data_IF_510874903871
#
_entry.id   IF_510874903871
#
_cell.length_a   1.000
_cell.length_b   1.000
_cell.length_c   1.000
_cell.angle_alpha   90.00
_cell.angle_beta   90.00
_cell.angle_gamma   90.00
#
_symmetry.space_group_name_H-M   'P 1'
#
loop_
_entity.id
_entity.type
_entity.pdbx_description
1 polymer ?
#
# COMPACT_ATOMS: atom_id res chain seq x y z
N UNK A 1 0.35 19.98 42.21
CA UNK A 1 1.33 18.68 41.33
C UNK A 1 1.49 19.34 39.94
N UNK A 2 2.08 19.15 39.48
CA UNK A 2 2.58 19.71 37.89
C UNK A 2 2.86 18.36 37.60
N UNK A 3 1.93 18.56 36.79
CA UNK A 3 2.06 17.31 35.33
C UNK A 3 2.53 17.75 33.86
N UNK A 4 4.18 16.75 34.27
CA UNK A 4 5.12 16.99 33.38
C UNK A 4 4.41 16.87 31.98
N UNK A 5 4.30 16.93 31.12
CA UNK A 5 3.57 17.10 29.76
C UNK A 5 5.01 16.27 29.03
N UNK A 6 5.21 15.20 28.65
CA UNK A 6 5.96 14.69 27.96
C UNK A 6 6.80 15.56 26.34
N UNK A 7 8.23 15.49 26.68
CA UNK A 7 8.86 16.25 25.30
C UNK A 7 8.40 15.74 23.96
N UNK A 8 8.08 16.58 23.19
CA UNK A 8 7.15 16.54 21.99
C UNK A 8 8.07 15.47 21.00
N UNK A 9 9.65 15.79 21.40
CA UNK A 9 10.73 14.76 20.34
C UNK A 9 10.62 13.72 20.98
N UNK A 10 10.24 13.18 21.93
CA UNK A 10 10.18 11.96 22.70
C UNK A 10 9.13 11.44 21.98
N UNK A 11 8.23 12.14 21.95
CA UNK A 11 6.61 11.41 21.26
C UNK A 11 7.25 11.22 20.06
N UNK A 12 7.49 12.44 18.98
CA UNK A 12 7.65 11.90 17.70
C UNK A 12 8.90 10.87 16.90
N UNK A 13 9.64 10.66 17.97
CA UNK A 13 10.57 9.54 17.92
C UNK A 13 9.88 8.10 18.10
N UNK A 14 9.49 7.69 19.13
CA UNK A 14 8.46 7.08 19.95
C UNK A 14 7.33 6.68 18.62
N UNK A 15 6.63 7.65 17.85
CA UNK A 15 5.78 7.32 16.84
C UNK A 15 6.48 6.87 15.40
N UNK A 16 7.92 7.43 15.36
CA UNK A 16 8.55 7.00 14.20
C UNK A 16 9.17 5.29 14.38
N UNK A 17 9.62 5.04 15.56
CA UNK A 17 9.52 3.60 15.53
C UNK A 17 8.68 2.80 15.62
N UNK A 18 7.27 3.20 16.07
CA UNK A 18 6.54 2.25 15.96
C UNK A 18 5.93 1.95 14.88
N UNK A 19 5.52 3.38 13.75
CA UNK A 19 5.63 3.32 12.33
C UNK A 19 7.11 2.23 11.56
N UNK A 20 7.69 2.71 12.10
CA UNK A 20 9.09 1.73 11.29
C UNK A 20 9.03 0.10 11.70
N UNK A 21 8.82 -0.35 12.72
CA UNK A 21 8.26 -2.20 13.29
C UNK A 21 6.97 -2.30 12.62
N UNK A 22 6.06 -1.57 12.32
CA UNK A 22 4.18 -2.17 11.48
C UNK A 22 5.02 -2.36 10.20
N UNK A 23 5.30 -0.91 9.34
CA UNK A 23 5.88 -1.44 7.80
C UNK A 23 7.24 -2.57 7.98
N UNK A 24 8.16 -2.98 8.56
CA UNK A 24 8.77 -4.05 8.96
C UNK A 24 7.85 -5.30 8.85
N UNK A 25 6.76 -5.58 9.20
CA UNK A 25 6.00 -6.50 9.90
C UNK A 25 5.00 -6.65 8.43
N UNK A 26 4.99 -5.16 7.84
CA UNK A 26 3.81 -5.68 6.70
C UNK A 26 5.04 -6.00 5.75
N UNK A 27 6.10 -5.58 5.29
CA UNK A 27 6.95 -5.93 4.42
C UNK A 27 7.38 -7.47 4.39
N UNK A 28 7.29 -8.13 5.82
CA UNK A 28 7.58 -9.40 5.82
C UNK A 28 5.93 -10.43 5.17
N UNK A 29 5.24 -9.28 5.50
CA UNK A 29 3.84 -10.27 4.94
C UNK A 29 4.19 -10.20 3.31
N UNK A 30 4.42 -9.15 2.81
CA UNK A 30 4.51 -9.43 1.29
C UNK A 30 5.57 -10.14 0.39
N UNK A 31 7.13 -10.57 1.38
CA UNK A 31 7.60 -11.83 1.04
C UNK A 31 7.01 -12.50 1.01
N UNK A 32 6.34 -13.08 2.40
CA UNK A 32 5.98 -14.28 2.18
C UNK A 32 4.82 -14.67 1.12
N UNK A 33 3.74 -13.55 1.06
CA UNK A 33 2.60 -14.06 -0.40
C UNK A 33 3.67 -13.86 -1.78
N UNK A 34 5.06 -13.08 -1.96
CA UNK A 34 5.35 -13.07 -3.15
C UNK A 34 5.95 -14.52 -3.25
N UNK A 35 6.70 -15.36 -2.04
CA UNK A 35 7.29 -16.43 -1.70
C UNK A 35 5.90 -17.46 -2.63
N UNK A 36 4.77 -17.48 -1.80
CA UNK A 36 3.60 -18.17 -1.69
C UNK A 36 3.11 -18.10 -3.53
N UNK A 37 2.71 -16.63 -4.15
CA UNK A 37 2.61 -16.86 -5.46
C UNK A 37 3.79 -17.16 -6.48
N UNK A 38 4.67 -17.51 -5.91
CA UNK A 38 6.14 -17.73 -6.68
C UNK A 38 5.97 -19.23 -7.39
N UNK A 39 5.57 -20.08 -6.21
CA UNK A 39 5.35 -21.30 -5.93
C UNK A 39 4.43 -22.00 -6.72
N UNK A 40 3.01 -21.00 -7.02
CA UNK A 40 2.11 -21.77 -8.43
C UNK A 40 2.24 -20.85 -9.63
N UNK A 41 3.26 -19.82 -9.48
CA UNK A 41 3.86 -18.98 -11.14
C UNK A 41 2.85 -18.71 -11.88
N UNK A 42 2.04 -17.72 -11.44
CA UNK A 42 0.71 -17.89 -12.23
C UNK A 42 1.05 -16.58 -13.55
N UNK A 43 0.15 -16.99 -14.49
CA UNK A 43 0.72 -16.45 -15.95
C UNK A 43 0.35 -14.56 -15.41
N UNK A 44 1.23 -13.64 -15.91
CA UNK A 44 0.56 -11.91 -16.45
C UNK A 44 0.47 -12.12 -17.87
N UNK A 45 -0.59 -11.51 -18.20
CA UNK A 45 -0.85 -11.15 -19.82
C UNK A 45 -0.51 -9.44 -19.87
N UNK A 46 -0.59 -8.47 -18.75
CA UNK A 46 -0.65 -7.62 -18.65
C UNK A 46 0.61 -6.94 -17.59
N UNK A 47 1.46 -7.40 -17.46
CA UNK A 47 3.09 -6.98 -16.47
C UNK A 47 2.77 -5.42 -16.19
N UNK A 48 1.79 -5.10 -15.11
CA UNK A 48 1.67 -3.39 -15.10
C UNK A 48 0.85 -2.69 -15.38
N UNK A 49 0.19 -3.10 -16.63
CA UNK A 49 -0.85 -2.47 -17.05
C UNK A 49 -2.43 -2.29 -16.87
N UNK A 50 -2.44 -3.35 -15.33
CA UNK A 50 -3.36 -3.11 -15.09
C UNK A 50 -4.11 -2.34 -14.09
N UNK A 51 -2.96 -1.37 -13.91
CA UNK A 51 -2.84 0.36 -13.22
C UNK A 51 -4.12 1.26 -14.05
N UNK A 52 -4.05 0.80 -15.31
CA UNK A 52 -5.11 1.56 -16.08
C UNK A 52 -6.52 0.62 -15.69
N UNK A 53 -7.33 1.54 -14.93
CA UNK A 53 -8.40 1.26 -13.88
C UNK A 53 -9.78 0.90 -15.03
N UNK A 54 -9.65 1.92 -15.22
CA UNK A 54 -10.87 2.63 -16.74
C UNK A 54 -10.99 1.64 -17.65
N UNK A 55 -9.80 1.15 -18.17
CA UNK A 55 -9.72 -0.17 -19.43
C UNK A 55 -9.67 -1.05 -19.05
N UNK A 56 -9.43 -1.47 -17.87
CA UNK A 56 -9.92 -2.80 -17.50
C UNK A 56 -10.79 -3.29 -16.78
N UNK A 57 -11.74 -2.52 -16.21
CA UNK A 57 -13.10 -2.69 -15.38
C UNK A 57 -12.27 -2.80 -13.95
N UNK A 58 -11.66 -2.65 -13.03
CA UNK A 58 -10.85 -3.05 -12.07
C UNK A 58 -11.21 -1.61 -11.35
N UNK A 59 -11.50 -2.24 -9.65
CA UNK A 59 -11.27 -1.25 -8.47
C UNK A 59 -10.43 -1.79 -7.79
N UNK A 60 -9.34 -1.11 -7.49
CA UNK A 60 -8.15 -0.87 -6.73
C UNK A 60 -8.47 -0.82 -5.34
N UNK A 61 -9.21 -1.97 -4.31
CA UNK A 61 -9.01 -1.50 -2.89
C UNK A 61 -7.66 -1.76 -1.95
N UNK A 62 -7.15 -0.82 -1.08
CA UNK A 62 -6.47 -0.97 -0.02
C UNK A 62 -6.40 -0.96 1.32
N UNK A 63 -5.75 -1.05 2.27
CA UNK A 63 -6.01 -1.10 3.70
C UNK A 63 -5.41 0.24 3.94
N UNK A 64 -5.66 1.20 4.89
CA UNK A 64 -4.91 2.26 5.21
C UNK A 64 -3.34 2.63 5.61
N UNK A 65 -2.97 1.30 5.85
CA UNK A 65 -1.74 0.74 6.42
C UNK A 65 -0.62 0.98 4.96
N UNK A 66 -1.42 0.16 3.94
CA UNK A 66 -0.86 -0.07 2.63
C UNK A 66 -0.59 1.59 1.92
N UNK A 67 -1.53 2.41 2.39
CA UNK A 67 -1.41 3.63 1.43
C UNK A 67 -0.35 4.30 2.45
N UNK A 68 -0.78 4.09 4.06
CA UNK A 68 0.50 5.10 4.26
C UNK A 68 1.89 4.95 4.11
N UNK A 69 1.72 3.42 3.83
CA UNK A 69 3.25 2.85 3.53
C UNK A 69 3.85 3.35 1.95
N UNK A 70 2.58 3.55 1.19
CA UNK A 70 2.94 3.83 0.07
C UNK A 70 3.19 4.96 0.04
N UNK A 71 2.69 6.81 0.79
CA UNK A 71 3.09 7.56 0.64
C UNK A 71 4.10 7.96 1.63
N UNK A 72 4.57 7.22 2.44
CA UNK A 72 5.85 7.38 3.25
C UNK A 72 7.23 6.86 2.42
N UNK A 73 7.13 6.17 1.51
CA UNK A 73 8.09 5.43 0.56
C UNK A 73 8.22 6.24 -0.93
N UNK A 74 7.24 6.58 -1.11
CA UNK A 74 6.88 7.12 -2.70
C UNK A 74 6.65 8.39 -2.96
N UNK A 75 6.91 9.42 -3.66
CA UNK A 75 6.43 10.60 -4.19
C UNK A 75 5.04 10.58 -4.58
N UNK A 76 4.31 11.12 -4.19
CA UNK A 76 2.79 11.06 -4.76
C UNK A 76 2.18 12.42 -5.76
N UNK A 77 2.76 12.53 -7.02
CA UNK A 77 2.76 13.82 -7.91
C UNK A 77 0.95 13.93 -7.85
N UNK A 78 0.11 15.21 -8.37
CA UNK A 78 -1.23 15.51 -8.60
C UNK A 78 -1.69 14.80 -9.19
N UNK A 79 -2.53 14.31 -9.12
CA UNK A 79 -3.67 13.01 -10.02
C UNK A 79 -4.70 13.29 -9.97
N UNK A 80 -5.90 12.98 -11.21
CA UNK A 80 -7.31 13.08 -11.24
C UNK A 80 -7.81 11.72 -10.80
N UNK A 81 -8.28 11.70 -10.33
CA UNK A 81 -9.33 10.38 -9.72
C UNK A 81 -10.31 9.92 -10.75
N UNK A 82 -10.94 10.94 -11.68
CA UNK A 82 -11.70 10.97 -12.51
C UNK A 82 -11.17 10.22 -14.08
N UNK A 83 -9.99 9.73 -13.94
CA UNK A 83 -9.38 9.35 -15.11
C UNK A 83 -9.17 7.99 -14.48
N UNK A 84 -9.49 7.16 -13.55
CA UNK A 84 -9.12 6.03 -13.33
C UNK A 84 -7.85 5.30 -13.85
N UNK A 85 -7.23 6.10 -13.11
CA UNK A 85 -5.89 5.47 -14.03
C UNK A 85 -4.39 5.90 -12.46
N UNK A 86 -4.43 4.36 -12.20
CA UNK A 86 -2.90 4.69 -10.94
C UNK A 86 -2.18 5.95 -11.68
N UNK A 87 -1.86 6.73 -10.29
CA UNK A 87 -1.13 7.49 -10.73
C UNK A 87 0.67 7.23 -10.84
N UNK A 88 0.97 6.24 -10.32
CA UNK A 88 2.31 5.21 -10.32
C UNK A 88 2.63 4.28 -11.74
N UNK A 89 1.16 4.77 -12.86
CA UNK A 89 1.66 4.35 -13.72
C UNK A 89 2.56 5.13 -15.01
N UNK A 90 3.80 4.49 -15.54
CA UNK A 90 4.39 5.45 -15.99
C UNK A 90 4.53 4.56 -17.55
N UNK A 91 4.25 5.57 -18.28
CA UNK A 91 4.63 4.52 -20.04
C UNK A 91 4.57 2.98 -19.94
N UNK A 92 3.19 2.78 -19.14
CA UNK A 92 2.26 1.63 -19.62
C UNK A 92 2.99 0.52 -18.13
N UNK A 93 3.81 0.95 -17.47
CA UNK A 93 4.64 -0.12 -16.41
C UNK A 93 4.15 0.82 -14.98
N UNK A 94 4.14 -0.15 -13.64
CA UNK A 94 3.78 0.02 -12.56
C UNK A 94 5.50 0.88 -12.16
N UNK A 95 5.32 1.98 -11.69
CA UNK A 95 6.49 2.77 -11.08
C UNK A 95 7.23 2.42 -9.63
N UNK A 96 5.81 1.87 -9.14
CA UNK A 96 5.99 1.03 -7.64
C UNK A 96 6.31 0.18 -7.53
N UNK A 97 6.69 -0.93 -7.84
CA UNK A 97 6.65 -2.26 -8.28
C UNK A 97 6.86 -2.96 -6.51
N UNK A 98 7.79 -2.39 -5.88
CA UNK A 98 8.19 -2.84 -4.61
C UNK A 98 7.25 -2.23 -3.49
N UNK A 99 6.70 -1.11 -3.83
CA UNK A 99 5.73 -0.84 -2.78
C UNK A 99 4.35 -1.40 -2.89
N UNK A 100 3.99 -1.83 -4.33
CA UNK A 100 2.63 -2.07 -4.18
C UNK A 100 2.00 -2.95 -2.99
N UNK A 101 0.45 -2.64 -3.21
CA UNK A 101 -0.89 -3.08 -2.51
C UNK A 101 -0.55 -4.55 -2.64
N UNK A 102 -1.21 -5.42 -1.49
CA UNK A 102 -1.53 -6.86 -1.20
C UNK A 102 -2.07 -7.23 -2.62
N UNK A 103 -3.28 -6.20 -3.17
CA UNK A 103 -4.46 -6.95 -4.37
C UNK A 103 -3.78 -6.37 -5.57
N UNK A 104 -2.66 -5.68 -5.88
CA UNK A 104 -1.80 -5.62 -6.79
C UNK A 104 -1.06 -6.64 -6.83
N UNK A 105 -0.03 -7.15 -5.76
CA UNK A 105 0.40 -8.54 -5.62
C UNK A 105 -0.36 -9.69 -5.68
N UNK A 106 -1.13 -9.59 -5.64
CA UNK A 106 -1.86 -11.38 -5.64
C UNK A 106 -2.68 -11.34 -6.56
N UNK A 107 -2.85 -10.03 -7.98
CA UNK A 107 -3.81 -10.39 -8.63
C UNK A 107 -2.81 -10.38 -10.00
N UNK A 108 -3.66 -11.64 -10.97
CA UNK A 108 -2.87 -11.66 -12.13
C UNK A 108 -4.22 -12.59 -13.22
N UNK A 109 -3.55 -12.62 -14.32
CA UNK A 109 -4.32 -12.96 -15.22
C UNK A 109 -4.95 -14.08 -15.66
N UNK A 110 -4.20 -15.43 -15.03
CA UNK A 110 -4.08 -16.76 -15.02
C UNK A 110 -5.13 -17.65 -14.59
N UNK A 111 -6.29 -17.41 -15.45
CA UNK A 111 -7.76 -18.32 -14.57
C UNK A 111 -7.23 -19.47 -14.09
N UNK A 112 -6.73 -20.26 -14.71
CA UNK A 112 -5.94 -21.52 -14.38
C UNK A 112 -5.62 -21.66 -12.88
N UNK A 113 -5.44 -20.17 -11.98
CA UNK A 113 -4.91 -20.41 -10.52
C UNK A 113 -5.81 -19.14 -9.55
N UNK A 114 -6.84 -18.33 -10.40
CA UNK A 114 -7.79 -17.83 -10.01
C UNK A 114 -7.78 -18.15 -8.40
N UNK A 115 -8.57 -18.91 -8.44
CA UNK A 115 -9.04 -19.52 -6.76
C UNK A 115 -7.71 -19.66 -6.02
N UNK A 116 -6.51 -20.47 -6.06
CA UNK A 116 -4.98 -19.96 -5.31
C UNK A 116 -4.73 -18.29 -5.27
N UNK A 117 -4.96 -17.57 -5.97
CA UNK A 117 -4.32 -16.40 -6.15
C UNK A 117 -5.67 -15.57 -5.00
N UNK A 118 -6.68 -16.06 -5.06
CA UNK A 118 -7.69 -15.35 -4.25
C UNK A 118 -7.68 -15.86 -2.96
N UNK A 119 -7.32 -17.29 -2.91
CA UNK A 119 -7.39 -17.85 -1.18
C UNK A 119 -5.78 -17.07 -0.51
N UNK A 120 -4.71 -16.89 -1.52
CA UNK A 120 -3.40 -16.40 -1.11
C UNK A 120 -3.89 -15.21 -0.80
N UNK A 121 -4.34 -14.26 -1.16
CA UNK A 121 -4.77 -12.70 -1.43
C UNK A 121 -5.84 -12.61 0.14
N UNK A 122 -7.16 -14.12 0.04
CA UNK A 122 -7.97 -13.44 1.39
C UNK A 122 -7.07 -14.10 2.58
N UNK A 123 -5.90 -14.54 2.36
CA UNK A 123 -5.16 -15.52 3.77
C UNK A 123 -4.32 -14.01 4.04
N UNK A 124 -3.81 -13.46 3.20
CA UNK A 124 -2.85 -12.26 3.52
C UNK A 124 -3.57 -10.85 4.12
N UNK A 125 -5.19 -10.75 3.31
CA UNK A 125 -5.58 -9.51 4.04
C UNK A 125 -6.30 -10.13 5.20
N UNK A 126 -6.50 -11.20 5.61
CA UNK A 126 -6.49 -11.71 6.92
C UNK A 126 -5.27 -10.94 8.10
N UNK A 127 -3.83 -11.49 7.82
CA UNK A 127 -2.62 -11.16 8.64
C UNK A 127 -2.99 -9.67 8.30
N UNK A 128 -2.69 -8.98 7.23
CA UNK A 128 -2.99 -7.41 7.37
C UNK A 128 -3.99 -6.84 8.46
N UNK A 129 -4.97 -7.05 8.53
CA UNK A 129 -5.74 -7.15 9.49
C UNK A 129 -5.41 -7.53 10.70
N UNK A 130 -4.42 -8.57 11.05
CA UNK A 130 -3.77 -8.84 12.67
C UNK A 130 -3.26 -7.35 12.99
N UNK A 131 -2.37 -6.54 12.15
CA UNK A 131 -1.66 -5.59 12.30
C UNK A 131 -2.50 -4.65 12.67
N UNK A 132 -3.32 -4.11 12.17
CA UNK A 132 -4.68 -3.08 13.00
C UNK A 132 -4.79 -3.46 14.59
N UNK A 133 -5.08 -4.87 14.76
CA UNK A 133 -5.50 -5.25 16.36
C UNK A 133 -4.26 -4.98 16.82
N UNK A 134 -2.88 -5.57 16.44
CA UNK A 134 -1.70 -5.46 17.02
C UNK A 134 -0.75 -4.31 17.49
N UNK A 135 -1.30 -3.47 16.58
CA UNK A 135 -0.71 -1.39 16.75
C UNK A 135 -1.85 -0.63 16.91
N UNK A 136 -3.10 -1.42 17.67
CA UNK A 136 -4.27 -0.19 17.83
C UNK A 136 -4.68 0.40 16.85
N UNK A 137 -5.16 0.49 15.71
CA UNK A 137 -5.35 0.93 14.73
C UNK A 137 -6.95 0.62 14.67
N UNK A 138 -7.54 1.42 13.81
CA UNK A 138 -9.19 1.62 13.35
C UNK A 138 -8.64 0.99 11.90
N UNK A 139 -9.42 -0.10 12.00
CA UNK A 139 -9.54 -1.12 10.55
C UNK A 139 -10.12 0.07 9.57
N UNK A 140 -9.40 0.42 7.98
CA UNK A 140 -9.85 0.44 7.19
C UNK A 140 -9.52 0.17 6.06
N UNK A 141 -10.62 -0.37 4.73
CA UNK A 141 -10.28 -0.80 3.77
C UNK A 141 -10.75 -0.16 2.51
N UNK A 142 -10.80 0.05 1.56
CA UNK A 142 -11.73 1.12 0.68
C UNK A 142 -10.82 1.54 -0.72
N UNK A 143 -11.70 1.84 -1.55
CA UNK A 143 -10.89 2.08 -2.91
C UNK A 143 -9.53 3.01 -2.80
N UNK A 144 -8.56 2.14 -3.59
CA UNK A 144 -7.43 3.24 -3.53
C UNK A 144 -6.96 4.78 -3.72
N UNK A 145 -7.38 5.05 -5.29
CA UNK A 145 -7.38 6.41 -5.50
C UNK A 145 -8.10 7.42 -4.87
N UNK A 146 -9.01 7.34 -3.92
CA UNK A 146 -10.27 8.14 -2.94
C UNK A 146 -9.18 8.68 -1.80
N UNK A 147 -8.57 7.23 -1.53
CA UNK A 147 -7.88 7.01 -0.03
C UNK A 147 -6.18 7.62 -0.24
N UNK A 148 -5.52 7.16 -1.29
CA UNK A 148 -4.55 8.16 -1.78
C UNK A 148 -4.44 9.47 -1.76
N UNK A 149 -5.50 10.01 -2.36
CA UNK A 149 -5.58 11.70 -2.61
C UNK A 149 -5.52 11.96 -1.22
N UNK A 150 -6.38 11.27 -0.12
CA UNK A 150 -6.90 12.39 1.37
C UNK A 150 -5.31 11.89 1.70
N UNK A 151 -4.54 10.70 1.83
CA UNK A 151 -2.88 10.45 2.73
C UNK A 151 -2.46 11.70 2.03
N UNK A 152 -2.24 12.15 0.64
CA UNK A 152 -1.11 12.82 0.20
C UNK A 152 -1.66 14.19 0.48
N UNK A 153 -2.59 14.33 1.12
CA UNK A 153 -3.22 15.93 1.24
C UNK A 153 -2.82 15.67 2.83
N UNK A 154 -2.76 15.35 3.22
CA UNK A 154 -2.43 14.97 5.13
C UNK A 154 -1.10 15.40 4.89
N UNK A 155 -0.54 14.67 4.15
CA UNK A 155 1.36 14.41 4.57
C UNK A 155 1.85 16.16 3.98
N UNK A 156 0.86 16.72 3.07
CA UNK A 156 1.12 17.93 2.75
C UNK A 156 1.10 19.27 3.74
N UNK A 157 -0.16 18.75 4.82
CA UNK A 157 -0.23 19.80 5.84
C UNK A 157 0.68 19.44 7.22
N UNK A 158 1.28 18.22 7.25
CA UNK A 158 1.63 17.49 8.23
C UNK A 158 3.28 18.19 8.13
N UNK A 159 3.58 18.82 7.09
CA UNK A 159 4.85 19.19 6.98
C UNK A 159 6.38 18.19 6.11
N UNK A 160 5.94 17.29 6.08
CA UNK A 160 6.77 15.70 6.11
C UNK A 160 6.76 15.57 4.70
N UNK A 161 7.56 16.76 3.47
CA UNK A 161 8.01 16.61 2.26
C UNK A 161 8.85 16.20 2.41
N UNK A 162 8.94 14.41 2.43
CA UNK A 162 9.99 13.84 1.65
C UNK A 162 9.92 13.57 0.16
N UNK A 163 10.84 14.66 -0.42
CA UNK A 163 11.11 14.12 -1.80
C UNK A 163 12.07 13.13 -2.35
N UNK A 164 11.55 12.26 -2.95
CA UNK A 164 13.00 11.01 -3.47
C UNK A 164 13.95 12.05 -4.51
N UNK A 165 14.95 11.86 -4.20
CA UNK A 165 16.43 12.47 -5.31
C UNK A 165 15.68 11.99 -6.67
N UNK A 166 15.60 13.15 -7.40
CA UNK A 166 15.32 13.36 -8.47
C UNK A 166 16.40 12.11 -9.34
N UNK A 167 15.67 11.61 -10.19
CA UNK A 167 16.53 10.62 -11.65
C UNK A 167 15.99 11.15 -12.73
#
# INVERSE_FOLDING_TARGET
MKIDLPDNSIIAEKETAHNDQLFSELKELYCLLEHEVSLINPRCNKCGMCGNFGEYDHVLYASSVEVDYVTKNVSVHDFDISRDVCPFLKNDLCSIRNFRMLSCRAFYCDERHKDETQSIHEKYHRLIKTLYNKYHLEWEYSPFLPQLKRFKSNTLKNGNIILPPDI
#
